data_IF_448027684690
#
_entry.id   IF_448027684690
#
_cell.length_a   1.000
_cell.length_b   1.000
_cell.length_c   1.000
_cell.angle_alpha   90.00
_cell.angle_beta   90.00
_cell.angle_gamma   90.00
#
_symmetry.space_group_name_H-M   'P 1'
#
loop_
_entity.id
_entity.type
_entity.pdbx_description
1 polymer ?
#
# COMPACT_ATOMS: atom_id res chain seq x y z
N UNK A 1 -1.86 8.29 -26.45
CA UNK A 1 -0.63 7.98 -25.52
C UNK A 1 -1.77 7.48 -24.67
N UNK A 2 -2.02 6.77 -23.85
CA UNK A 2 -2.98 6.26 -22.53
C UNK A 2 -1.97 7.05 -21.12
N UNK A 3 -2.75 8.30 -20.44
CA UNK A 3 -2.51 8.70 -19.93
C UNK A 3 -2.47 8.11 -18.73
N UNK A 4 -1.22 7.56 -18.45
CA UNK A 4 -1.14 6.32 -17.10
C UNK A 4 -1.32 6.97 -15.54
N UNK A 5 -0.71 8.18 -15.36
CA UNK A 5 -0.68 9.14 -13.91
C UNK A 5 -1.67 10.04 -14.23
N UNK A 6 -2.36 10.57 -12.99
CA UNK A 6 -3.52 11.68 -13.20
C UNK A 6 -3.10 12.96 -11.63
N UNK A 7 -2.90 13.66 -11.77
CA UNK A 7 -3.90 14.66 -10.81
C UNK A 7 -4.84 14.94 -10.24
N UNK A 8 -4.86 15.07 -8.47
CA UNK A 8 -5.75 14.81 -8.00
C UNK A 8 -6.32 16.16 -7.88
N UNK A 9 -7.37 16.91 -8.36
CA UNK A 9 -7.70 18.21 -7.85
C UNK A 9 -9.01 18.17 -6.99
N UNK A 10 -9.46 16.85 -6.12
CA UNK A 10 -10.65 16.65 -5.41
C UNK A 10 -10.44 15.72 -4.36
N UNK A 11 -11.07 16.00 -2.78
CA UNK A 11 -10.93 15.03 -2.22
C UNK A 11 -11.56 13.59 -2.31
N UNK A 12 -10.57 12.33 -2.77
CA UNK A 12 -11.21 11.36 -3.15
C UNK A 12 -12.56 10.40 -1.89
N UNK A 13 -12.52 11.22 -0.96
CA UNK A 13 -13.42 10.90 -0.04
C UNK A 13 -14.93 11.86 -0.27
N UNK A 14 -15.17 13.20 0.09
CA UNK A 14 -16.28 13.91 0.16
C UNK A 14 -16.23 14.53 -1.06
N UNK A 15 -15.41 14.37 -2.04
CA UNK A 15 -15.41 14.93 -3.51
C UNK A 15 -15.43 16.71 -3.56
N UNK A 16 -14.62 17.72 -2.41
CA UNK A 16 -13.88 18.85 -2.20
C UNK A 16 -12.89 19.29 -3.18
N UNK A 17 -13.66 20.24 -3.88
CA UNK A 17 -12.27 20.84 -4.32
C UNK A 17 -11.83 21.96 -3.66
N UNK A 18 -10.62 22.04 -4.09
CA UNK A 18 -9.80 23.32 -3.49
C UNK A 18 -9.39 22.36 -2.31
N UNK A 19 -7.93 21.59 -2.27
CA UNK A 19 -7.16 21.23 -0.96
C UNK A 19 -6.26 22.15 -0.87
N UNK A 20 -5.67 22.13 0.75
CA UNK A 20 -5.01 22.34 0.30
C UNK A 20 -3.73 21.85 0.45
N UNK A 21 -2.51 22.55 0.01
CA UNK A 21 -0.90 21.97 -0.10
C UNK A 21 0.07 21.96 1.38
N UNK A 22 -0.06 20.84 1.87
CA UNK A 22 0.60 20.78 3.40
C UNK A 22 2.09 20.46 3.27
N UNK A 23 2.10 19.76 2.51
CA UNK A 23 3.74 19.40 2.38
C UNK A 23 3.89 18.91 0.81
N UNK A 24 5.37 19.50 0.67
CA UNK A 24 5.79 18.98 -0.79
C UNK A 24 7.38 18.49 -0.42
N UNK A 25 7.43 16.68 -0.85
CA UNK A 25 8.82 16.40 -0.42
C UNK A 25 9.78 16.70 -1.63
N UNK A 26 9.16 17.35 -2.85
CA UNK A 26 9.86 17.08 -3.92
C UNK A 26 9.61 15.79 -5.17
N UNK A 27 10.29 15.70 -6.10
CA UNK A 27 10.14 14.51 -7.28
C UNK A 27 10.74 13.58 -6.37
N UNK A 28 10.21 12.11 -6.49
CA UNK A 28 10.74 10.85 -5.87
C UNK A 28 10.34 9.77 -6.99
N UNK A 29 11.49 8.80 -6.98
CA UNK A 29 11.39 7.77 -8.01
C UNK A 29 10.03 6.93 -7.13
N UNK A 30 9.47 5.95 -7.81
CA UNK A 30 8.94 4.90 -7.89
C UNK A 30 9.94 3.65 -6.73
N UNK A 31 9.58 3.11 -5.17
CA UNK A 31 10.22 3.27 -4.30
C UNK A 31 10.92 1.15 -5.15
N UNK A 32 10.50 1.30 -5.44
CA UNK A 32 10.46 -0.53 -5.71
C UNK A 32 11.08 -1.05 -7.08
N UNK A 33 11.43 0.00 -7.72
CA UNK A 33 12.23 -0.04 -9.09
C UNK A 33 13.69 -0.40 -8.45
N UNK A 34 14.32 -1.88 -8.32
CA UNK A 34 15.41 -1.92 -8.11
C UNK A 34 16.15 -2.13 -9.19
N UNK A 35 17.59 -1.20 -9.26
CA UNK A 35 18.37 -1.95 -10.16
C UNK A 35 19.53 -2.81 -9.56
N UNK A 36 19.93 -3.52 -10.97
CA UNK A 36 20.49 -4.43 -10.63
C UNK A 36 22.30 -4.11 -10.18
N UNK A 37 23.01 -4.76 -9.29
CA UNK A 37 23.85 -4.40 -8.78
C UNK A 37 24.84 -4.29 -9.26
N UNK A 38 25.85 -3.04 -9.59
CA UNK A 38 26.71 -2.56 -10.58
C UNK A 38 26.30 -2.38 -12.00
N UNK A 39 25.23 -2.41 -12.55
CA UNK A 39 24.58 -1.53 -13.09
C UNK A 39 24.79 -0.15 -13.02
N UNK A 40 25.37 1.07 -14.70
CA UNK A 40 25.03 1.83 -14.97
C UNK A 40 24.37 2.75 -14.37
N UNK A 41 24.44 4.17 -12.93
CA UNK A 41 23.22 4.99 -13.40
C UNK A 41 22.70 5.02 -14.16
N UNK A 42 21.05 5.12 -14.51
CA UNK A 42 20.31 5.78 -15.43
C UNK A 42 19.12 6.76 -15.15
N UNK A 43 19.03 7.26 -15.84
CA UNK A 43 17.58 8.41 -15.83
C UNK A 43 16.41 7.22 -15.02
N UNK A 44 15.78 7.59 -13.91
CA UNK A 44 14.78 7.28 -13.41
C UNK A 44 13.29 8.06 -13.96
N UNK A 45 12.20 7.70 -13.70
CA UNK A 45 10.68 8.54 -13.64
C UNK A 45 10.90 9.10 -12.27
N UNK A 46 10.07 10.29 -12.16
CA UNK A 46 10.14 10.73 -10.86
C UNK A 46 8.50 11.29 -10.75
N UNK A 47 8.02 11.77 -9.32
CA UNK A 47 7.03 12.01 -9.54
C UNK A 47 6.73 12.87 -8.42
N UNK A 48 5.77 13.96 -7.86
CA UNK A 48 5.50 14.86 -6.99
C UNK A 48 5.13 14.55 -5.93
N UNK A 49 5.41 14.60 -4.78
CA UNK A 49 5.01 13.94 -3.71
C UNK A 49 4.54 14.90 -2.94
N UNK A 50 3.54 15.40 -3.19
CA UNK A 50 2.50 16.26 -2.54
C UNK A 50 1.84 16.23 -2.35
N UNK A 51 1.24 16.66 -0.83
CA UNK A 51 0.32 16.22 0.16
C UNK A 51 -0.44 16.87 0.37
N UNK A 52 -1.70 16.99 0.25
CA UNK A 52 -3.10 17.54 0.02
C UNK A 52 -4.12 17.32 1.33
N UNK A 53 -4.63 17.97 2.24
CA UNK A 53 -5.14 18.14 3.21
C UNK A 53 -6.64 18.66 2.43
N UNK A 54 -7.99 18.03 2.98
CA UNK A 54 -8.96 18.09 2.99
C UNK A 54 -9.90 18.56 4.27
N UNK A 55 -9.56 19.96 4.33
CA UNK A 55 -10.54 20.70 5.44
C UNK A 55 -12.12 20.29 5.98
N UNK A 56 -12.57 19.79 4.83
CA UNK A 56 -13.61 19.33 5.06
C UNK A 56 -14.22 18.02 6.08
N UNK A 57 -13.52 16.98 5.35
CA UNK A 57 -13.36 15.66 6.46
C UNK A 57 -12.20 14.74 6.61
N UNK A 58 -11.26 16.15 6.96
CA UNK A 58 -10.02 15.74 7.42
C UNK A 58 -8.77 14.39 6.40
N UNK A 59 -9.19 14.17 5.35
CA UNK A 59 -8.60 13.22 5.00
C UNK A 59 -7.10 13.96 4.31
N UNK A 60 -6.26 13.50 4.22
CA UNK A 60 -4.75 14.22 3.66
C UNK A 60 -4.87 12.94 3.01
N UNK A 61 -3.80 13.60 1.25
CA UNK A 61 -4.21 12.67 0.00
C UNK A 61 -2.48 13.35 -0.41
N UNK A 62 -2.62 12.48 -1.26
CA UNK A 62 -1.45 12.50 -2.37
C UNK A 62 -1.50 13.73 -3.70
N UNK A 63 -1.17 14.60 -3.79
CA UNK A 63 -1.56 15.33 -5.02
C UNK A 63 -1.95 14.84 -6.68
N UNK A 64 -1.26 13.47 -6.73
CA UNK A 64 -1.25 12.83 -8.13
C UNK A 64 -1.29 11.11 -7.91
N UNK A 65 -1.91 10.55 -8.46
CA UNK A 65 -2.33 9.30 -8.26
C UNK A 65 -1.61 8.48 -10.06
N UNK A 66 -0.68 7.87 -9.22
CA UNK A 66 0.69 7.16 -10.23
C UNK A 66 0.17 5.80 -10.82
N UNK A 67 0.08 5.90 -12.09
CA UNK A 67 -0.23 4.88 -12.89
C UNK A 67 0.01 3.08 -12.25
N UNK A 68 -0.77 2.21 -11.71
CA UNK A 68 -0.72 0.99 -10.78
C UNK A 68 0.42 -0.01 -11.58
N UNK A 69 0.33 0.13 -12.82
CA UNK A 69 1.52 -0.97 -13.38
C UNK A 69 2.87 -0.25 -13.39
N UNK A 70 2.76 0.83 -12.75
CA UNK A 70 4.51 1.56 -12.53
C UNK A 70 4.47 1.29 -10.80
N UNK A 71 3.74 1.53 -10.16
CA UNK A 71 3.56 1.27 -8.49
C UNK A 71 3.96 -0.56 -8.32
N UNK A 72 3.22 -1.09 -8.89
CA UNK A 72 2.95 -2.47 -8.60
C UNK A 72 3.26 -3.61 -10.35
N UNK A 73 4.25 -3.66 -10.62
CA UNK A 73 4.31 -4.39 -11.53
C UNK A 73 4.19 -5.99 -11.29
N UNK A 74 4.07 -6.63 -12.70
CA UNK A 74 3.40 -8.04 -11.92
C UNK A 74 4.76 -8.92 -11.27
N UNK A 75 5.77 -8.50 -11.60
CA UNK A 75 7.18 -8.79 -10.86
C UNK A 75 7.56 -7.56 -9.92
N UNK A 76 6.52 -7.46 -9.22
CA UNK A 76 6.58 -7.10 -7.63
C UNK A 76 7.94 -7.57 -6.74
N UNK A 77 8.63 -6.21 -6.64
CA UNK A 77 9.98 -7.41 -5.75
C UNK A 77 9.58 -7.39 -4.33
N UNK A 78 9.04 -6.85 -3.50
CA UNK A 78 9.04 -6.99 -2.15
C UNK A 78 7.22 -7.59 -1.43
N UNK A 79 7.82 -8.81 -0.80
CA UNK A 79 6.92 -9.51 0.17
C UNK A 79 7.09 -9.02 1.37
N UNK A 80 6.48 -9.00 2.38
CA UNK A 80 6.29 -8.84 3.64
C UNK A 80 6.47 -9.77 4.87
N UNK A 81 6.70 -11.21 4.01
CA UNK A 81 7.67 -11.70 4.59
C UNK A 81 9.02 -11.50 4.95
N UNK A 82 9.28 -11.02 3.76
CA UNK A 82 11.15 -10.73 4.24
C UNK A 82 11.75 -10.47 5.23
N UNK A 83 10.91 -9.64 5.97
CA UNK A 83 12.07 -8.79 7.17
C UNK A 83 11.41 -9.80 8.35
N UNK A 84 12.33 -10.06 9.28
CA UNK A 84 12.08 -10.29 10.68
C UNK A 84 11.23 -9.51 11.54
N UNK A 85 11.28 -8.09 11.14
CA UNK A 85 10.70 -7.10 11.99
C UNK A 85 8.93 -6.73 11.75
N UNK A 86 8.87 -7.12 10.66
CA UNK A 86 7.42 -6.99 10.14
C UNK A 86 6.73 -8.23 10.37
N UNK A 87 7.35 -9.93 10.30
CA UNK A 87 6.80 -10.82 10.73
C UNK A 87 6.36 -10.77 11.77
N UNK A 88 7.09 -10.22 13.03
CA UNK A 88 6.79 -10.43 14.45
C UNK A 88 5.75 -8.92 14.77
N UNK A 89 6.06 -7.86 14.09
CA UNK A 89 4.35 -6.92 14.02
C UNK A 89 3.55 -7.40 13.75
N UNK A 90 3.08 -8.42 12.56
CA UNK A 90 2.30 -9.04 12.17
C UNK A 90 1.75 -10.19 13.42
N UNK A 91 2.66 -10.39 13.88
CA UNK A 91 2.31 -11.48 15.31
C UNK A 91 1.78 -10.79 15.80
N UNK A 92 2.29 -9.92 16.52
CA UNK A 92 1.73 -8.75 17.78
C UNK A 92 0.39 -7.88 16.98
N UNK A 93 0.24 -7.88 16.15
CA UNK A 93 -0.64 -7.21 15.63
C UNK A 93 -2.05 -8.57 15.36
N UNK A 94 -1.93 -9.81 15.42
CA UNK A 94 -2.82 -10.49 15.78
C UNK A 94 -2.97 -10.89 17.18
N UNK A 95 -2.12 -11.01 17.95
CA UNK A 95 -2.47 -11.52 19.30
C UNK A 95 -3.00 -10.04 20.15
N UNK A 96 -2.73 -8.65 19.83
CA UNK A 96 -3.67 -7.45 20.44
C UNK A 96 -4.72 -7.34 20.00
N UNK A 97 -5.37 -7.49 18.53
CA UNK A 97 -6.35 -7.72 17.84
C UNK A 97 -7.15 -9.19 18.00
N UNK A 98 -6.83 -10.22 18.75
CA UNK A 98 -7.61 -10.88 19.53
C UNK A 98 -7.94 -11.09 21.14
N UNK A 99 -7.28 -9.91 21.24
CA UNK A 99 -7.30 -9.34 22.65
C UNK A 99 -8.67 -8.41 23.00
N UNK A 100 -8.97 -7.61 21.94
CA UNK A 100 -9.76 -6.41 21.87
C UNK A 100 -10.84 -7.00 21.16
N UNK A 101 -10.81 -7.66 20.51
CA UNK A 101 -12.25 -8.51 19.31
C UNK A 101 -12.19 -9.62 19.91
N UNK A 102 -13.70 -10.47 20.26
CA UNK A 102 -13.69 -12.01 20.13
C UNK A 102 -14.37 -11.98 18.50
N UNK A 103 -13.24 -13.10 18.03
CA UNK A 103 -13.21 -14.20 16.98
C UNK A 103 -14.11 -15.26 17.05
N UNK A 104 -15.12 -14.89 16.55
CA UNK A 104 -16.07 -16.77 16.68
C UNK A 104 -15.50 -17.61 15.77
N UNK A 105 -15.53 -19.17 15.60
CA UNK A 105 -14.77 -20.03 14.98
C UNK A 105 -15.06 -19.80 13.28
N UNK A 106 -16.12 -19.30 13.17
CA UNK A 106 -16.80 -19.77 11.57
C UNK A 106 -16.41 -18.02 11.03
N UNK A 107 -15.84 -17.30 11.69
CA UNK A 107 -14.97 -16.15 10.92
C UNK A 107 -14.58 -16.07 9.92
N UNK A 108 -14.80 -14.87 9.04
CA UNK A 108 -14.09 -14.82 7.80
C UNK A 108 -12.97 -13.50 8.27
N UNK A 109 -11.70 -13.55 8.56
CA UNK A 109 -10.63 -12.80 8.24
C UNK A 109 -10.17 -12.02 6.29
N UNK A 110 -10.63 -11.17 6.58
CA UNK A 110 -9.95 -10.62 4.93
C UNK A 110 -9.16 -9.16 5.11
N UNK A 111 -8.44 -9.88 3.84
CA UNK A 111 -7.01 -8.17 4.34
C UNK A 111 -6.87 -7.86 3.03
N UNK A 112 -7.42 -6.62 2.69
CA UNK A 112 -7.30 -5.85 1.55
C UNK A 112 -5.81 -5.33 1.11
N UNK A 113 -4.90 -5.57 0.25
CA UNK A 113 -3.48 -5.33 -0.22
C UNK A 113 -2.79 -6.59 0.92
N UNK A 114 -2.92 -8.13 0.89
CA UNK A 114 -2.50 -9.04 1.80
C UNK A 114 -0.75 -9.03 1.33
N UNK A 115 -0.24 -8.54 0.49
CA UNK A 115 0.82 -8.71 -0.08
C UNK A 115 0.78 -10.88 -0.42
N UNK A 116 1.94 -11.30 0.34
CA UNK A 116 2.36 -12.99 0.13
C UNK A 116 1.66 -13.34 1.18
N UNK A 117 0.66 -12.75 1.88
CA UNK A 117 -0.55 -13.70 3.22
C UNK A 117 0.30 -13.39 4.43
N UNK A 118 1.38 -12.64 4.62
CA UNK A 118 2.10 -12.93 5.79
C UNK A 118 1.56 -12.52 7.46
N UNK A 119 0.46 -11.64 7.10
CA UNK A 119 -0.72 -11.37 8.21
C UNK A 119 -1.51 -12.00 8.44
N UNK A 120 -2.37 -13.02 7.44
CA UNK A 120 -3.00 -13.56 7.11
C UNK A 120 -3.13 -15.17 8.10
N UNK A 121 -1.41 -15.52 7.40
CA UNK A 121 -1.04 -16.45 8.05
C UNK A 121 -0.84 -16.77 9.94
N UNK A 122 -1.18 -15.78 10.36
CA UNK A 122 -1.56 -15.77 11.87
C UNK A 122 -3.24 -15.97 12.06
N UNK A 123 -3.65 -15.79 11.68
CA UNK A 123 -5.39 -16.35 11.64
C UNK A 123 -5.37 -17.30 11.29
N UNK A 124 -5.20 -18.28 10.09
CA UNK A 124 -5.50 -19.33 9.93
C UNK A 124 -5.52 -20.84 10.09
N UNK A 125 -4.83 -20.32 11.36
CA UNK A 125 -4.80 -21.70 12.08
C UNK A 125 -5.50 -21.69 13.08
N UNK A 126 -6.49 -20.89 13.08
CA UNK A 126 -8.03 -20.68 14.23
C UNK A 126 -9.23 -20.13 13.09
N UNK A 127 -9.34 -19.59 12.31
CA UNK A 127 -10.38 -18.90 11.11
C UNK A 127 -9.91 -18.86 9.88
N UNK A 128 -11.15 -19.17 9.11
CA UNK A 128 -11.13 -18.73 7.63
C UNK A 128 -10.61 -17.28 7.05
N UNK A 129 -9.44 -17.33 6.26
CA UNK A 129 -8.40 -16.57 5.84
C UNK A 129 -9.07 -16.12 3.90
N UNK A 130 -9.50 -14.82 3.71
CA UNK A 130 -9.07 -14.59 2.96
C UNK A 130 -8.26 -13.30 2.17
N UNK A 131 -7.28 -13.65 1.42
CA UNK A 131 -6.07 -11.98 1.07
C UNK A 131 -6.53 -11.99 -0.09
N UNK A 132 -6.69 -10.06 -0.56
CA UNK A 132 -6.93 -9.76 -2.04
C UNK A 132 -5.75 -8.93 -2.01
N UNK A 133 -4.79 -9.15 -3.35
CA UNK A 133 -3.49 -8.33 -4.11
C UNK A 133 -3.87 -8.41 -5.36
N UNK A 134 -3.16 -7.23 -5.80
CA UNK A 134 -3.66 -7.14 -7.25
C UNK A 134 -2.07 -8.08 -7.87
N UNK A 135 -1.48 -8.62 -7.23
CA UNK A 135 0.15 -8.86 -7.40
C UNK A 135 -0.31 -10.15 -7.63
N UNK A 136 0.65 -11.24 -8.67
CA UNK A 136 0.67 -12.75 -8.71
C UNK A 136 1.31 -13.42 -7.50
N UNK A 137 1.66 -12.74 -6.79
CA UNK A 137 2.53 -12.79 -5.49
C UNK A 137 1.38 -14.15 -4.43
N UNK A 138 -0.02 -13.39 -4.59
CA UNK A 138 -0.99 -13.78 -3.94
C UNK A 138 -1.69 -15.31 -4.38
N UNK A 139 -1.02 -16.21 -4.79
CA UNK A 139 -1.21 -17.65 -5.28
C UNK A 139 -0.64 -18.49 -4.83
#
# INVERSE_FOLDING_TARGET
MKQTSKSVFACQICGKIELESILFLGYLPPVNQMHIIGAQPGEQPSYPAEWLYCDECHLVQLGLIVDKEILFPSEYPYTSSTTKVLRDNFADLYDESSQLIHFDKDDLIIDIGSNDGNLLSNFQKKHRVLGITPEAIGN
#
